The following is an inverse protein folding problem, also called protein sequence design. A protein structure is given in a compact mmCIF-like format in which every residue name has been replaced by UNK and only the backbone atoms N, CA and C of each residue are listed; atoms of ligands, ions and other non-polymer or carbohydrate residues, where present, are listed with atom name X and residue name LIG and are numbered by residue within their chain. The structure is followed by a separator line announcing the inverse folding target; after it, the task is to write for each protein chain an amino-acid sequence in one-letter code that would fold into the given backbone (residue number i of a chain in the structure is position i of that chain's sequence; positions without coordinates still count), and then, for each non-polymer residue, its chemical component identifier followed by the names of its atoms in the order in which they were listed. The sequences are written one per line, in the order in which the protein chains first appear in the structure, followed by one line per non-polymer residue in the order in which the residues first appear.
data_IF_740401963080
#
_entry.id   IF_740401963080
#
_cell.length_a   1.000
_cell.length_b   1.000
_cell.length_c   1.000
_cell.angle_alpha   90.00
_cell.angle_beta   90.00
_cell.angle_gamma   90.00
#
_symmetry.space_group_name_H-M   'P 1'
#
loop_
_entity.id
_entity.type
_entity.pdbx_description
1 polymer ?
#
# COMPACT_ATOMS: atom_id res chain seq x y z
N UNK A 1 -5.26 -1.74 -26.83
CA UNK A 1 -5.42 -0.18 -25.97
C UNK A 1 -5.82 -1.05 -24.81
N UNK A 2 -6.13 -2.04 -23.72
CA UNK A 2 -6.73 -1.64 -22.95
C UNK A 2 -6.36 -2.26 -21.64
N UNK A 3 -5.19 -1.77 -21.23
CA UNK A 3 -4.15 -2.19 -20.49
C UNK A 3 -3.46 -1.17 -19.69
N UNK A 4 -3.99 -0.19 -19.38
CA UNK A 4 -3.83 0.75 -18.65
C UNK A 4 -5.03 1.98 -17.58
N UNK A 5 -6.34 0.93 -17.47
CA UNK A 5 -7.26 1.16 -16.47
C UNK A 5 -6.89 0.32 -15.15
N UNK A 6 -6.06 -0.95 -15.77
CA UNK A 6 -6.03 -1.86 -14.55
C UNK A 6 -4.47 -1.49 -13.98
N UNK A 7 -4.16 -0.62 -13.57
CA UNK A 7 -2.76 -0.22 -12.72
C UNK A 7 -3.23 -1.26 -11.77
N UNK A 8 -2.46 -2.27 -11.95
CA UNK A 8 -3.07 -3.62 -11.71
C UNK A 8 -3.54 -3.81 -10.00
N UNK A 9 -4.55 -4.44 -10.29
CA UNK A 9 -5.05 -4.50 -8.30
C UNK A 9 -4.06 -5.75 -7.67
N UNK A 10 -3.20 -6.32 -8.77
CA UNK A 10 -2.69 -7.26 -7.83
C UNK A 10 -1.53 -6.29 -7.34
N UNK A 11 -0.91 -5.21 -8.08
CA UNK A 11 0.15 -4.75 -7.21
C UNK A 11 -0.05 -3.71 -6.38
N UNK A 12 -1.51 -3.42 -6.40
CA UNK A 12 -1.80 -2.82 -4.66
C UNK A 12 -2.25 -3.34 -3.73
N UNK A 13 -2.25 -4.98 -4.02
CA UNK A 13 -2.92 -5.59 -2.93
C UNK A 13 -1.19 -6.16 -2.81
N UNK A 14 -0.33 -6.66 -3.65
CA UNK A 14 1.57 -6.54 -3.33
C UNK A 14 1.84 -5.54 -2.54
N UNK A 15 1.53 -4.31 -2.34
CA UNK A 15 2.53 -3.22 -1.53
C UNK A 15 1.72 -3.07 -0.22
N UNK A 16 0.30 -3.79 -0.34
CA UNK A 16 -0.31 -4.07 1.11
C UNK A 16 0.14 -5.04 1.49
N UNK A 17 0.14 -6.43 1.20
CA UNK A 17 1.04 -7.18 1.60
C UNK A 17 2.25 -7.20 2.07
N UNK A 18 3.48 -6.42 1.12
CA UNK A 18 4.41 -5.91 1.75
C UNK A 18 4.69 -5.35 2.60
N UNK A 19 3.60 -3.88 3.12
CA UNK A 19 3.30 -3.22 4.23
C UNK A 19 2.76 -4.21 5.53
N UNK A 20 2.00 -5.43 5.36
CA UNK A 20 1.71 -6.37 6.82
C UNK A 20 3.30 -7.25 6.59
N UNK A 21 3.47 -7.83 5.70
CA UNK A 21 5.16 -8.11 5.89
C UNK A 21 6.11 -7.67 6.97
N UNK A 22 6.14 -6.32 6.84
CA UNK A 22 7.03 -5.73 7.03
C UNK A 22 6.81 -5.44 9.14
N UNK A 23 5.20 -5.14 9.18
CA UNK A 23 5.11 -5.24 10.85
C UNK A 23 4.99 -6.28 11.43
N UNK A 24 4.72 -7.40 10.39
CA UNK A 24 4.94 -8.61 11.43
C UNK A 24 6.15 -9.23 10.91
N UNK A 25 7.25 -9.25 10.72
CA UNK A 25 8.57 -8.64 11.02
C UNK A 25 9.17 -8.30 11.89
N UNK A 26 8.41 -6.51 12.41
CA UNK A 26 8.55 -6.20 12.98
C UNK A 26 7.96 -6.14 14.47
N UNK A 27 7.28 -7.27 14.89
CA UNK A 27 6.28 -7.72 15.70
C UNK A 27 5.37 -6.69 15.97
N UNK A 28 5.35 -5.59 15.08
CA UNK A 28 3.98 -4.86 15.50
C UNK A 28 2.67 -5.03 15.04
N UNK A 29 1.50 -4.50 15.73
CA UNK A 29 0.16 -5.18 15.63
C UNK A 29 0.04 -4.67 13.48
N UNK A 30 -0.95 -5.44 13.22
CA UNK A 30 -1.13 -5.59 12.06
C UNK A 30 -3.03 -4.98 11.90
N UNK A 31 -3.04 -4.13 12.01
CA UNK A 31 -4.29 -3.03 11.97
C UNK A 31 -4.27 -2.03 10.86
N UNK A 32 -4.87 -1.41 10.47
CA UNK A 32 -5.85 -0.98 9.13
C UNK A 32 -5.08 0.76 9.44
N UNK A 33 -4.96 0.99 10.20
CA UNK A 33 -4.44 2.34 10.77
C UNK A 33 -2.57 2.27 10.93
N UNK A 34 -1.94 1.20 10.80
CA UNK A 34 -0.83 0.53 11.46
C UNK A 34 -0.29 0.17 9.53
N UNK A 35 -1.08 -0.04 8.74
CA UNK A 35 -0.86 -0.52 7.21
C UNK A 35 -0.53 0.84 6.62
N UNK A 36 -1.87 1.47 7.01
CA UNK A 36 -1.83 2.67 6.53
C UNK A 36 -0.64 3.82 6.91
N UNK A 37 -0.11 4.12 7.59
CA UNK A 37 0.79 4.62 8.37
C UNK A 37 1.95 4.51 7.79
N UNK A 38 2.34 2.81 7.37
CA UNK A 38 3.35 2.45 6.95
C UNK A 38 3.64 2.90 5.58
N UNK A 39 2.54 2.06 4.90
CA UNK A 39 2.65 2.69 3.13
C UNK A 39 2.92 4.18 3.15
N UNK A 40 2.00 5.10 3.88
CA UNK A 40 2.17 6.59 3.54
C UNK A 40 3.79 6.69 3.70
N UNK A 41 4.34 6.16 4.74
CA UNK A 41 5.73 6.36 4.88
C UNK A 41 6.48 5.86 3.58
N UNK A 42 6.18 4.58 3.29
CA UNK A 42 7.00 3.99 2.14
C UNK A 42 7.19 5.15 0.84
N UNK A 43 5.53 5.71 0.72
CA UNK A 43 5.28 6.41 -0.78
C UNK A 43 6.52 7.41 -0.40
N UNK A 44 6.05 7.98 0.84
CA UNK A 44 7.13 9.25 0.86
C UNK A 44 8.58 9.61 0.63
N UNK A 45 9.08 7.88 0.54
CA UNK A 45 10.87 7.31 0.51
C UNK A 45 10.84 7.21 -0.57
N UNK A 46 9.74 6.55 -1.29
CA UNK A 46 10.04 5.65 -2.43
C UNK A 46 10.63 7.11 -3.51
N UNK A 47 11.37 6.53 -4.53
CA UNK A 47 12.40 6.76 -5.92
C UNK A 47 11.59 6.36 -7.15
N UNK A 48 10.64 5.39 -7.09
CA UNK A 48 9.97 4.64 -7.71
C UNK A 48 8.90 4.98 -7.56
N UNK A 49 8.10 6.04 -9.11
CA UNK A 49 6.94 6.44 -9.14
C UNK A 49 6.04 5.58 -9.28
N UNK A 50 6.09 4.12 -9.93
CA UNK A 50 5.39 3.39 -9.90
C UNK A 50 4.96 2.61 -8.08
N UNK A 51 6.11 2.26 -7.85
CA UNK A 51 5.85 1.74 -6.44
C UNK A 51 4.96 2.93 -5.11
N UNK A 52 5.49 4.39 -5.66
CA UNK A 52 4.92 4.92 -4.39
C UNK A 52 3.40 5.49 -4.99
N UNK A 53 2.89 5.44 -6.12
CA UNK A 53 1.51 5.41 -6.63
C UNK A 53 0.50 3.81 -6.00
N UNK A 54 1.30 3.04 -6.12
CA UNK A 54 0.85 1.79 -5.47
C UNK A 54 0.42 2.66 -4.11
N UNK A 55 1.59 2.62 -3.28
CA UNK A 55 1.23 3.16 -2.07
C UNK A 55 -0.02 3.61 -1.65
N UNK A 56 0.13 5.02 -2.43
CA UNK A 56 -0.83 5.93 -2.32
C UNK A 56 -2.56 5.37 -2.92
N UNK A 57 -2.49 4.73 -3.75
CA UNK A 57 -4.10 3.68 -4.08
C UNK A 57 -4.51 2.43 -2.68
N UNK A 58 -3.32 2.02 -2.61
CA UNK A 58 -3.86 1.17 -1.17
C UNK A 58 -3.75 2.08 0.22
N UNK A 59 -3.58 3.28 0.15
CA UNK A 59 -3.69 3.99 1.27
C UNK A 59 -5.51 4.37 0.94
N UNK A 60 -5.49 4.52 -0.54
CA UNK A 60 -6.96 4.65 -0.28
C UNK A 60 -7.99 3.86 -0.17
N UNK A 61 -7.62 2.73 -0.91
CA UNK A 61 -8.39 1.49 -0.58
C UNK A 61 -8.74 1.04 1.21
N UNK A 62 -7.60 1.63 1.57
CA UNK A 62 -7.94 1.34 3.12
C UNK A 62 -8.84 2.19 3.59
N UNK A 63 -8.42 3.44 3.45
CA UNK A 63 -9.30 4.61 4.07
C UNK A 63 -10.56 4.76 3.74
N UNK A 64 -11.30 3.45 2.31
CA UNK A 64 -12.64 3.13 2.22
C UNK A 64 -12.86 1.96 2.93
N UNK A 65 -12.53 1.37 3.83
CA UNK A 65 -12.66 0.21 5.13
C UNK A 65 -12.59 0.47 6.55
N UNK A 66 -12.30 2.25 6.64
CA UNK A 66 -12.35 2.21 7.63
C UNK A 66 -13.60 3.44 7.99
N UNK A 67 -14.20 3.81 7.06
CA UNK A 67 -15.61 3.92 7.22
C UNK A 67 -16.72 3.30 7.67
#
# INVERSE_FOLDING_TARGET
MVDEKAANQDDVHAVIGYAVALLLEAERPVHLHEIAALLKHEAEKASNEVFKHNCLNALRLIAEKMN
#
